data_IF_921237274994
#
_entry.id   IF_921237274994
#
_cell.length_a   1.000
_cell.length_b   1.000
_cell.length_c   1.000
_cell.angle_alpha   90.00
_cell.angle_beta   90.00
_cell.angle_gamma   90.00
#
_symmetry.space_group_name_H-M   'P 1'
#
loop_
_entity.id
_entity.type
_entity.pdbx_description
1 polymer ?
#
# COMPACT_ATOMS: atom_id res chain seq x y z
N UNK A 1 -10.31 -6.97 -2.43
CA UNK A 1 -9.26 -7.39 -2.51
C UNK A 1 -8.20 -6.41 -3.10
N UNK A 2 -6.73 -6.36 -3.49
CA UNK A 2 -5.94 -5.22 -3.96
C UNK A 2 -5.36 -5.85 -4.65
N UNK A 3 -5.86 -4.84 -6.34
CA UNK A 3 -4.59 -5.41 -7.46
C UNK A 3 -3.55 -4.21 -7.76
N UNK A 4 -2.28 -4.61 -7.55
CA UNK A 4 -0.96 -4.11 -7.50
C UNK A 4 -0.04 -4.32 -8.63
N UNK A 5 0.19 -3.35 -9.33
CA UNK A 5 1.77 -3.95 -10.18
C UNK A 5 2.59 -4.77 -9.71
N UNK A 6 3.51 -5.45 -10.19
CA UNK A 6 4.96 -5.82 -10.05
C UNK A 6 5.54 -4.78 -9.34
N UNK A 7 6.30 -3.84 -10.17
CA UNK A 7 6.98 -3.01 -10.23
C UNK A 7 6.86 -1.68 -9.07
N UNK A 8 5.43 -1.91 -8.60
CA UNK A 8 5.03 -1.14 -7.12
C UNK A 8 5.72 -2.06 -5.96
N UNK A 9 5.35 -3.73 -5.99
CA UNK A 9 5.31 -4.55 -5.15
C UNK A 9 7.14 -4.25 -4.70
N UNK A 10 8.05 -4.66 -6.19
CA UNK A 10 9.04 -4.96 -5.82
C UNK A 10 9.75 -3.50 -5.25
N UNK A 11 9.08 -2.65 -5.77
CA UNK A 11 9.77 -1.15 -5.21
C UNK A 11 9.51 -0.96 -3.16
N UNK A 12 8.28 -1.49 -3.19
CA UNK A 12 8.04 -1.37 -1.85
C UNK A 12 9.02 -2.43 -1.11
N UNK A 13 9.26 -3.65 -1.35
CA UNK A 13 9.94 -4.33 -0.59
C UNK A 13 11.44 -4.22 -0.96
N UNK A 14 12.05 -3.42 -2.09
CA UNK A 14 13.20 -2.53 -1.95
C UNK A 14 13.45 -2.18 -0.81
N UNK A 15 12.54 -1.01 -0.41
CA UNK A 15 12.62 0.31 0.55
C UNK A 15 12.54 -0.41 1.89
N UNK A 16 11.70 -1.21 2.07
CA UNK A 16 11.22 -2.04 3.05
C UNK A 16 13.00 -2.89 3.54
N UNK A 17 13.68 -3.86 2.60
CA UNK A 17 14.63 -4.15 2.95
C UNK A 17 15.76 -3.35 2.89
N UNK A 18 16.16 -2.33 2.15
CA UNK A 18 16.67 -1.00 2.55
C UNK A 18 17.00 -0.35 3.67
N UNK A 19 16.07 -0.03 3.91
CA UNK A 19 15.70 0.64 5.42
C UNK A 19 15.73 -0.17 7.04
N UNK A 20 15.88 -1.43 6.96
CA UNK A 20 15.97 -2.28 7.92
C UNK A 20 17.30 -2.36 8.44
N UNK A 21 17.59 -2.28 9.77
CA UNK A 21 16.26 -2.45 10.60
C UNK A 21 15.73 -1.75 10.97
N UNK A 22 15.41 -0.31 10.77
CA UNK A 22 13.87 0.50 10.80
C UNK A 22 12.81 0.15 10.17
N UNK A 23 11.61 0.56 10.47
CA UNK A 23 10.77 0.34 9.85
C UNK A 23 10.75 1.24 8.47
N UNK A 24 10.11 0.68 7.45
CA UNK A 24 10.21 1.38 6.15
C UNK A 24 8.85 1.57 5.92
N UNK A 25 8.44 2.92 5.46
CA UNK A 25 6.41 3.31 5.24
C UNK A 25 6.55 3.99 3.78
N UNK A 26 5.42 4.38 3.53
CA UNK A 26 5.05 5.12 2.51
C UNK A 26 3.52 4.71 1.90
N UNK A 27 3.34 5.42 1.07
CA UNK A 27 2.21 5.37 -0.12
C UNK A 27 2.09 5.52 -1.35
N UNK A 28 0.99 4.66 -1.93
CA UNK A 28 1.22 4.49 -3.19
C UNK A 28 0.16 5.15 -3.37
N UNK A 29 0.11 6.58 -3.98
CA UNK A 29 -1.20 7.01 -4.81
C UNK A 29 -1.44 7.09 -6.35
N UNK A 30 -3.05 7.03 -6.28
CA UNK A 30 -4.16 6.65 -7.34
C UNK A 30 -5.11 7.66 -7.39
N UNK A 31 -5.58 7.69 -8.97
CA UNK A 31 -6.80 8.45 -8.98
C UNK A 31 -7.86 8.36 -8.21
N UNK A 32 -8.52 9.75 -7.96
CA UNK A 32 -10.12 9.55 -6.75
C UNK A 32 -10.65 8.24 -7.45
N UNK A 33 -11.16 7.79 -6.17
CA UNK A 33 -12.24 6.45 -6.80
C UNK A 33 -11.74 5.76 -7.94
N UNK A 34 -10.90 5.34 -8.14
CA UNK A 34 -10.09 4.28 -8.86
C UNK A 34 -9.84 3.33 -8.21
N UNK A 35 -9.48 3.10 -7.41
CA UNK A 35 -9.13 2.15 -6.12
C UNK A 35 -7.87 1.46 -7.03
N UNK A 36 -6.74 2.06 -7.57
CA UNK A 36 -5.30 1.78 -8.55
C UNK A 36 -4.43 2.35 -7.81
N UNK A 37 -3.28 1.78 -7.30
CA UNK A 37 -2.53 2.27 -6.81
C UNK A 37 -1.53 2.50 -8.29
N UNK A 38 -0.68 3.43 -8.44
CA UNK A 38 0.21 3.85 -9.35
C UNK A 38 1.87 4.96 -9.27
N UNK A 39 1.50 5.44 -8.06
CA UNK A 39 2.38 6.16 -8.28
C UNK A 39 3.49 5.98 -6.56
N UNK A 40 4.18 5.25 -6.30
CA UNK A 40 4.81 4.96 -5.05
C UNK A 40 5.61 6.37 -4.66
N UNK A 41 5.09 6.71 -3.27
CA UNK A 41 6.30 7.87 -2.54
C UNK A 41 6.25 6.86 -1.12
N UNK A 42 7.76 6.99 -1.35
CA UNK A 42 8.15 6.87 0.06
C UNK A 42 8.95 7.74 0.79
N UNK A 43 7.87 7.17 1.97
CA UNK A 43 8.20 8.18 3.17
C UNK A 43 8.92 7.77 4.55
N UNK A 44 9.39 8.75 5.12
CA UNK A 44 10.13 8.87 5.94
C UNK A 44 9.66 8.68 7.56
N UNK A 45 10.23 7.30 8.06
CA UNK A 45 10.11 7.22 9.52
C UNK A 45 10.28 8.24 10.63
N UNK A 46 9.84 8.96 10.84
CA UNK A 46 10.05 9.66 11.81
C UNK A 46 10.76 10.18 13.13
N UNK A 47 9.98 8.51 13.55
CA UNK A 47 10.80 7.65 14.65
C UNK A 47 12.11 6.83 14.17
N UNK A 48 12.55 6.58 13.16
CA UNK A 48 13.89 5.60 12.99
C UNK A 48 13.69 4.28 13.93
N UNK A 49 12.23 3.46 13.66
CA UNK A 49 12.16 2.63 14.90
C UNK A 49 12.23 1.82 14.59
N UNK A 50 12.81 0.27 14.84
CA UNK A 50 12.53 -0.81 14.67
C UNK A 50 11.13 -1.89 14.74
N UNK A 51 10.16 -1.04 15.38
CA UNK A 51 8.98 -1.53 15.49
C UNK A 51 7.80 -0.55 15.82
N UNK A 52 7.85 0.47 15.37
CA UNK A 52 7.17 1.59 14.76
C UNK A 52 7.24 2.31 13.29
N UNK A 53 6.30 2.98 13.04
CA UNK A 53 6.70 4.54 11.97
C UNK A 53 5.76 5.54 12.42
N UNK A 54 5.70 6.60 12.07
CA UNK A 54 4.95 7.84 11.85
C UNK A 54 5.42 8.60 10.69
N UNK A 55 4.86 8.55 9.74
CA UNK A 55 4.78 9.68 9.30
C UNK A 55 5.53 11.15 9.37
N UNK A 56 6.64 11.89 9.07
CA UNK A 56 7.14 13.17 9.05
C UNK A 56 5.48 14.09 8.97
N UNK A 57 5.62 14.70 9.92
CA UNK A 57 4.22 15.51 9.66
C UNK A 57 4.14 16.35 8.12
N UNK A 58 5.65 16.93 8.17
CA UNK A 58 5.39 18.24 6.88
C UNK A 58 5.62 17.17 6.10
N UNK A 59 6.56 16.57 5.61
CA UNK A 59 5.99 15.47 4.69
C UNK A 59 4.82 14.94 4.43
N UNK A 60 4.23 13.92 5.02
CA UNK A 60 2.66 14.05 4.79
C UNK A 60 2.03 15.18 4.31
N UNK A 61 1.98 16.52 5.21
CA UNK A 61 1.65 17.44 4.28
C UNK A 61 1.59 17.67 2.85
N UNK A 62 2.71 17.87 2.86
CA UNK A 62 2.93 18.10 1.39
C UNK A 62 2.58 16.91 0.48
N UNK A 63 2.82 15.94 0.56
CA UNK A 63 2.20 14.73 -0.25
C UNK A 63 0.78 14.55 -0.64
N UNK A 64 -0.33 14.96 0.74
CA UNK A 64 -1.48 15.07 0.66
C UNK A 64 -1.80 15.97 -0.07
N UNK A 65 -1.29 17.22 0.25
CA UNK A 65 -1.69 18.89 -1.08
C UNK A 65 -0.84 18.19 -2.63
N UNK A 66 0.23 17.51 -2.86
CA UNK A 66 0.36 16.99 -3.98
C UNK A 66 -0.36 15.89 -4.64
N UNK A 67 -0.89 14.96 -3.82
CA UNK A 67 -2.19 14.10 -4.35
C UNK A 67 -3.52 15.15 -4.82
N UNK A 68 -4.30 16.42 -3.67
CA UNK A 68 -5.14 16.83 -4.04
C UNK A 68 -4.78 17.75 -5.16
N UNK A 69 -3.62 18.23 -5.57
CA UNK A 69 -3.54 18.78 -6.94
C UNK A 69 -3.31 18.12 -7.87
N UNK A 70 -3.37 16.76 -8.31
CA UNK A 70 -3.57 15.43 -9.71
C UNK A 70 -4.64 14.79 -9.44
N UNK A 71 -5.64 15.39 -8.09
CA UNK A 71 -6.84 14.40 -8.66
C UNK A 71 -6.67 12.88 -7.84
N UNK A 72 -5.57 12.71 -6.64
CA UNK A 72 -4.92 11.35 -6.58
C UNK A 72 -5.77 11.17 -4.87
N UNK A 73 -5.80 9.64 -4.89
CA UNK A 73 -6.10 9.34 -3.43
C UNK A 73 -5.07 8.46 -3.06
N UNK A 74 -4.76 8.28 -1.43
CA UNK A 74 -3.64 7.42 -1.06
C UNK A 74 -4.27 5.74 -0.86
N UNK A 75 -4.09 5.38 -2.04
CA UNK A 75 -5.15 3.66 -2.32
C UNK A 75 -4.30 3.17 -1.43
N UNK A 76 -3.21 3.07 -1.34
CA UNK A 76 -1.86 1.94 -0.49
C UNK A 76 -1.44 3.16 0.54
N UNK A 77 -1.30 2.47 1.36
CA UNK A 77 -0.66 3.20 2.89
C UNK A 77 0.33 1.83 3.28
N UNK A 78 1.67 2.03 3.04
CA UNK A 78 2.31 0.90 3.40
C UNK A 78 3.18 1.06 4.72
N UNK A 79 4.09 -0.11 5.58
CA UNK A 79 4.90 -0.29 6.20
C UNK A 79 5.37 -1.08 6.07
N UNK A 80 6.90 -1.53 6.86
CA UNK A 80 7.45 -2.93 7.35
C UNK A 80 7.37 -3.54 8.45
N UNK A 81 7.41 -4.62 8.91
CA UNK A 81 7.61 -5.58 9.76
C UNK A 81 8.97 -5.63 9.80
N UNK A 82 10.21 -5.31 11.29
CA UNK A 82 11.47 -6.21 10.95
C UNK A 82 11.48 -7.50 11.44
N UNK A 83 10.89 -7.88 12.88
CA UNK A 83 10.59 -8.61 13.52
C UNK A 83 9.90 -10.04 13.81
N UNK A 84 8.70 -9.27 12.95
CA UNK A 84 7.27 -10.23 13.26
C UNK A 84 6.58 -10.49 11.69
N UNK A 85 4.95 -10.97 11.68
CA UNK A 85 4.86 -11.20 10.49
C UNK A 85 4.23 -10.51 9.87
N UNK A 86 3.83 -9.46 8.58
CA UNK A 86 3.14 -8.98 8.16
C UNK A 86 1.41 -8.95 8.58
N UNK A 87 1.22 -8.89 9.71
CA UNK A 87 0.20 -8.68 10.45
C UNK A 87 -0.14 -7.13 10.94
N UNK A 88 -1.09 -6.33 11.19
CA UNK A 88 -0.87 -5.31 11.80
C UNK A 88 -0.90 -5.16 13.30
N UNK A 89 -0.66 -4.55 14.17
CA UNK A 89 -0.53 -4.26 15.39
C UNK A 89 -1.64 -3.67 16.19
N UNK A 90 -1.69 -3.47 17.05
CA UNK A 90 -2.94 -2.86 17.76
C UNK A 90 -2.76 -1.59 17.72
N UNK A 91 -1.53 -1.07 17.58
CA UNK A 91 -0.68 0.56 17.36
C UNK A 91 -1.45 1.25 15.57
N UNK A 92 -0.81 -0.16 14.78
CA UNK A 92 -1.31 0.15 13.57
C UNK A 92 -2.30 0.18 13.21
N UNK A 93 -3.54 -0.33 13.65
CA UNK A 93 -5.03 -0.13 13.89
C UNK A 93 -5.31 1.01 14.69
N UNK A 94 -4.87 1.75 15.75
CA UNK A 94 -5.06 2.73 16.10
C UNK A 94 -4.95 3.97 15.87
N UNK A 95 -3.66 4.41 14.33
CA UNK A 95 -3.04 5.09 13.58
C UNK A 95 -3.64 4.95 12.49
N UNK A 96 -4.80 3.98 11.83
CA UNK A 96 -5.33 3.47 10.63
C UNK A 96 -6.34 4.77 10.56
N UNK A 97 -6.28 5.78 9.36
CA UNK A 97 -7.33 6.65 9.40
C UNK A 97 -7.67 7.21 7.99
N UNK A 98 -7.35 6.30 7.03
CA UNK A 98 -7.95 6.48 5.65
C UNK A 98 -8.30 5.11 5.38
N UNK A 99 -10.10 5.61 5.35
CA UNK A 99 -10.64 4.35 5.48
C UNK A 99 -11.53 3.54 4.27
N UNK A 100 -10.76 4.10 3.40
CA UNK A 100 -10.26 3.59 1.81
C UNK A 100 -9.15 2.86 1.34
N UNK A 101 -7.96 3.00 2.07
CA UNK A 101 -6.60 2.80 1.95
C UNK A 101 -6.75 1.19 2.12
N UNK A 102 -5.88 0.59 1.78
CA UNK A 102 -5.20 -0.98 1.43
C UNK A 102 -3.64 -0.54 2.63
N UNK A 103 -4.14 -1.31 3.39
CA UNK A 103 -3.12 -1.36 4.81
C UNK A 103 -1.89 -2.27 4.51
N UNK A 104 -1.04 -1.98 3.28
CA UNK A 104 -0.33 -3.23 2.79
C UNK A 104 1.18 -3.40 4.46
N UNK A 105 1.37 -4.45 4.55
CA UNK A 105 2.15 -4.69 5.50
C UNK A 105 3.54 -6.01 5.09
N UNK A 106 4.43 -5.62 5.25
CA UNK A 106 5.83 -6.00 4.91
C UNK A 106 7.02 -6.66 5.39
N UNK A 107 6.98 -7.85 5.85
CA UNK A 107 8.20 -8.84 6.95
C UNK A 107 9.34 -8.65 6.60
N UNK A 108 9.90 -8.36 7.03
CA UNK A 108 11.49 -8.16 6.38
C UNK A 108 12.03 -9.28 7.54
N UNK A 109 11.06 -10.25 8.17
CA UNK A 109 12.47 -10.90 9.46
C UNK A 109 12.66 -12.17 8.72
N UNK A 110 12.84 -12.28 7.58
CA UNK A 110 13.42 -13.61 6.92
C UNK A 110 13.96 -12.68 5.43
N UNK A 111 15.23 -12.57 5.15
CA UNK A 111 15.34 -12.01 4.43
C UNK A 111 15.36 -12.90 3.03
N UNK A 112 15.29 -14.25 3.26
CA UNK A 112 15.12 -15.15 1.65
C UNK A 112 13.40 -15.18 1.07
N UNK A 113 12.51 -14.57 2.10
CA UNK A 113 11.09 -14.44 1.69
C UNK A 113 10.56 -13.04 1.54
N UNK A 114 9.52 -13.06 0.92
CA UNK A 114 8.47 -11.89 0.48
C UNK A 114 7.38 -12.09 1.28
N UNK A 115 7.25 -11.35 2.26
CA UNK A 115 6.02 -11.26 2.98
C UNK A 115 5.29 -10.11 2.72
N UNK A 116 4.31 -9.93 1.48
CA UNK A 116 3.23 -9.10 1.81
C UNK A 116 1.90 -9.71 1.92
N UNK A 117 1.05 -8.77 2.55
CA UNK A 117 -0.23 -8.58 2.60
C UNK A 117 -1.27 -7.45 2.64
N UNK A 118 -2.04 -7.61 2.61
CA UNK A 118 -3.18 -6.55 2.41
C UNK A 118 -4.07 -6.41 3.62
N UNK A 119 -4.63 -5.84 4.05
CA UNK A 119 -5.76 -5.29 4.91
C UNK A 119 -6.50 -4.17 4.53
N UNK A 120 -7.90 -4.52 4.76
CA UNK A 120 -8.70 -3.13 5.06
C UNK A 120 -8.89 -3.37 6.97
N UNK A 121 -8.71 -2.07 7.32
CA UNK A 121 -9.03 -1.52 8.43
C UNK A 121 -9.97 -0.20 8.66
N UNK A 122 -11.06 -0.83 9.14
CA UNK A 122 -12.39 -0.18 9.41
C UNK A 122 -12.72 0.06 11.02
N UNK A 123 -13.18 1.14 11.55
CA UNK A 123 -13.51 1.21 12.40
C UNK A 123 -12.88 0.33 13.73
N UNK A 124 -11.70 -0.05 14.04
CA UNK A 124 -10.94 -1.11 14.32
C UNK A 124 -10.88 -2.13 13.99
N UNK A 125 -11.92 -2.95 12.82
CA UNK A 125 -11.97 -3.83 12.54
C UNK A 125 -10.85 -4.05 11.48
N UNK A 126 -9.79 -5.40 11.47
CA UNK A 126 -9.05 -5.70 10.72
C UNK A 126 -9.84 -7.09 9.67
N UNK A 127 -9.92 -6.57 8.42
CA UNK A 127 -10.08 -7.70 7.59
C UNK A 127 -8.93 -8.28 6.15
N UNK A 128 -8.45 -8.96 6.45
CA UNK A 128 -7.50 -9.53 5.55
C UNK A 128 -7.85 -9.77 4.30
N UNK A 129 -7.01 -8.97 3.25
CA UNK A 129 -7.74 -9.34 1.70
C UNK A 129 -6.59 -10.21 0.72
N UNK A 130 -6.85 -10.71 -0.41
CA UNK A 130 -6.32 -10.84 -1.47
C UNK A 130 -5.63 -9.92 -1.85
N UNK A 131 -3.91 -10.27 -2.05
CA UNK A 131 -3.19 -9.38 -3.02
C UNK A 131 -2.84 -10.04 -4.54
N UNK A 132 -3.72 -9.38 -5.69
CA UNK A 132 -3.37 -10.25 -6.80
C UNK A 132 -2.19 -9.05 -7.55
N UNK A 133 -0.97 -9.97 -7.84
CA UNK A 133 0.09 -8.79 -8.44
C UNK A 133 0.15 -8.88 -9.90
N UNK A 134 -0.32 -7.94 -10.83
CA UNK A 134 -0.35 -8.00 -12.20
C UNK A 134 0.90 -7.07 -12.62
N UNK A 135 1.03 -7.50 -13.99
CA UNK A 135 2.30 -6.72 -14.81
C UNK A 135 1.85 -5.62 -15.36
N UNK A 136 0.82 -5.06 -15.61
CA UNK A 136 -0.08 -4.16 -16.24
C UNK A 136 -1.86 -4.13 -15.97
N UNK A 137 -2.13 -2.84 -15.54
CA UNK A 137 -3.87 -2.41 -15.92
C UNK A 137 -4.54 -2.95 -16.79
N UNK A 138 -3.89 -2.92 -18.02
CA UNK A 138 -4.34 -3.13 -19.15
C UNK A 138 -5.13 -3.77 -19.95
N UNK A 139 -5.15 -5.30 -18.72
CA UNK A 139 -5.70 -6.32 -18.84
C UNK A 139 -7.06 -6.58 -17.90
N UNK A 140 -7.64 -5.62 -17.25
CA UNK A 140 -8.57 -5.93 -16.44
C UNK A 140 -10.32 -6.06 -16.97
N UNK A 141 -10.15 -6.07 -18.34
CA UNK A 141 -11.44 -5.79 -18.64
C UNK A 141 -11.43 -7.32 -19.89
N UNK A 142 -11.78 -8.34 -19.22
CA UNK A 142 -12.37 -9.56 -20.17
C UNK A 142 -13.95 -8.77 -20.45
N UNK A 143 -14.08 -8.15 -22.13
CA UNK A 143 -15.48 -8.03 -21.69
C UNK A 143 -16.62 -8.88 -21.95
N UNK A 144 -17.72 -8.53 -21.60
CA UNK A 144 -19.04 -8.92 -22.70
C UNK A 144 -19.07 -9.24 -23.90
N UNK A 145 -18.91 -10.03 -24.34
CA UNK A 145 -19.17 -10.33 -25.99
C UNK A 145 -20.55 -9.23 -25.98
N UNK A 146 -20.69 -8.86 -26.60
CA UNK A 146 -21.64 -8.01 -27.69
C UNK A 146 -21.36 -8.68 -29.01
N UNK A 147 -22.76 -9.71 -29.28
CA UNK A 147 -22.57 -9.98 -30.37
C UNK A 147 -23.41 -8.88 -31.19
N UNK A 148 -23.16 -8.26 -32.42
CA UNK A 148 -23.82 -7.58 -33.46
C UNK A 148 -24.69 -8.59 -34.00
N UNK A 149 -25.93 -7.20 -33.55
CA UNK A 149 -27.26 -7.92 -34.54
C UNK A 149 -26.84 -8.01 -36.24
N UNK A 150 -27.88 -8.94 -36.74
CA UNK A 150 -27.28 -8.96 -38.20
C UNK A 150 -28.75 -8.47 -38.73
N UNK A 151 -29.31 -7.19 -39.33
CA UNK A 151 -30.06 -7.19 -39.79
C UNK A 151 -30.01 -8.23 -41.92
#
# INVERSE_FOLDING_TARGET
MLVIRRDLVESMVAHARRDHPDEACGVIAGPEGSDRPERLIEMTNAERSPTFYRFDSAEQLKVWREMDANDEEPVVIYHSHTSTEAYPSRTDVSYASEPNAHYVLISTRNPDTEEVRSYRILDGEVTEEPVEVVESYMFAHTGTDEVPDRD
#
